data_IF_200553345645
#
_entry.id   IF_200553345645
#
_cell.length_a   1.000
_cell.length_b   1.000
_cell.length_c   1.000
_cell.angle_alpha   90.00
_cell.angle_beta   90.00
_cell.angle_gamma   90.00
#
_symmetry.space_group_name_H-M   'P 1'
#
loop_
_entity.id
_entity.type
_entity.pdbx_description
1 polymer ?
#
# COMPACT_ATOMS: atom_id res chain seq x y z
N UNK A 1 14.76 -1.55 7.74
CA UNK A 1 13.22 -2.36 6.79
C UNK A 1 13.62 -2.88 5.36
N UNK A 2 12.77 -4.01 4.81
CA UNK A 2 13.28 -3.91 3.34
C UNK A 2 12.68 -2.68 3.04
N UNK A 3 12.37 -2.90 1.79
CA UNK A 3 11.75 -1.77 0.90
C UNK A 3 10.81 -2.14 0.32
N UNK A 4 9.32 -1.57 0.82
CA UNK A 4 8.07 -2.54 0.42
C UNK A 4 7.03 -2.33 -0.81
N UNK A 5 8.19 -1.92 -1.65
CA UNK A 5 6.88 -0.55 -2.68
C UNK A 5 6.29 0.27 -2.24
N UNK A 6 5.09 0.52 -2.92
CA UNK A 6 4.76 1.85 -2.76
C UNK A 6 3.12 1.35 -3.53
N UNK A 7 1.94 1.43 -2.57
CA UNK A 7 0.54 1.91 -3.38
C UNK A 7 -0.29 2.77 -3.32
N UNK A 8 -0.78 3.23 -4.13
CA UNK A 8 -1.13 4.56 -4.21
C UNK A 8 -2.91 4.48 -5.25
N UNK A 9 -3.90 4.81 -4.51
CA UNK A 9 -5.18 5.04 -4.15
C UNK A 9 -5.66 6.29 -4.78
N UNK A 10 -6.19 5.78 -6.13
CA UNK A 10 -7.03 6.95 -6.54
C UNK A 10 -8.55 7.24 -6.96
N UNK A 11 -9.20 7.51 -7.24
CA UNK A 11 -10.57 7.97 -7.50
C UNK A 11 -10.78 7.63 -9.48
N UNK A 12 -11.37 6.44 -9.84
CA UNK A 12 -11.20 6.90 -11.06
C UNK A 12 -12.38 8.18 -12.36
N UNK A 13 -13.21 8.73 -11.07
CA UNK A 13 -14.26 9.66 -11.50
C UNK A 13 -13.36 11.15 -11.43
N UNK A 14 -12.27 10.89 -10.39
CA UNK A 14 -11.80 12.35 -10.31
C UNK A 14 -10.32 12.03 -11.01
N UNK A 15 -8.91 11.39 -10.99
CA UNK A 15 -8.09 11.14 -11.92
C UNK A 15 -8.31 10.57 -12.91
N UNK A 16 -9.13 10.22 -13.40
CA UNK A 16 -9.33 9.42 -14.75
C UNK A 16 -10.31 10.25 -15.45
N UNK A 17 -10.62 11.59 -14.99
CA UNK A 17 -11.33 12.90 -15.36
C UNK A 17 -10.84 14.02 -15.37
N UNK A 18 -11.15 15.04 -14.47
CA UNK A 18 -10.97 16.36 -14.20
C UNK A 18 -9.33 16.43 -13.83
N UNK A 19 -8.98 15.52 -12.84
CA UNK A 19 -7.73 15.85 -12.79
C UNK A 19 -6.37 14.46 -13.23
N UNK A 20 -6.98 14.26 -14.43
CA UNK A 20 -6.29 13.05 -15.72
C UNK A 20 -4.52 14.17 -16.00
N UNK A 21 -4.86 15.41 -16.41
CA UNK A 21 -3.45 16.30 -16.78
C UNK A 21 -2.90 16.00 -15.53
N UNK A 22 -3.17 16.11 -14.73
CA UNK A 22 -2.27 15.94 -13.41
C UNK A 22 -2.07 14.44 -13.22
N UNK A 23 -2.70 13.51 -12.98
CA UNK A 23 -2.37 12.09 -12.55
C UNK A 23 -1.00 11.80 -13.90
N UNK A 24 -1.26 12.03 -15.31
CA UNK A 24 -0.31 12.05 -16.27
C UNK A 24 1.16 12.37 -15.82
N UNK A 25 1.09 13.56 -15.15
CA UNK A 25 1.92 14.15 -14.66
C UNK A 25 2.87 13.51 -13.60
N UNK A 26 2.26 12.98 -12.56
CA UNK A 26 2.42 12.02 -11.20
C UNK A 26 3.08 10.82 -11.99
N UNK A 27 2.55 10.21 -13.27
CA UNK A 27 3.13 9.05 -13.61
C UNK A 27 4.15 9.36 -14.07
N UNK A 28 4.66 10.15 -15.05
CA UNK A 28 5.68 10.34 -15.59
C UNK A 28 6.79 11.58 -14.18
N UNK A 29 6.65 11.91 -13.28
CA UNK A 29 7.78 12.01 -11.92
C UNK A 29 7.91 10.78 -11.76
N UNK A 30 7.11 10.29 -11.58
CA UNK A 30 7.42 8.30 -11.09
C UNK A 30 8.18 7.59 -11.60
N UNK A 31 7.74 7.42 -12.70
CA UNK A 31 8.76 6.35 -13.94
C UNK A 31 10.34 7.79 -13.98
N UNK A 32 10.50 9.08 -14.08
CA UNK A 32 11.61 9.51 -14.10
C UNK A 32 12.35 9.45 -13.12
N UNK A 33 11.62 9.26 -11.64
CA UNK A 33 12.21 9.08 -10.54
C UNK A 33 13.05 8.09 -10.40
N UNK A 34 12.78 6.60 -11.06
CA UNK A 34 12.94 5.60 -11.43
C UNK A 34 12.20 4.44 -10.91
N UNK A 35 11.04 4.93 -10.46
CA UNK A 35 9.85 3.98 -9.68
C UNK A 35 9.47 3.09 -11.16
N UNK A 36 8.84 1.54 -10.95
CA UNK A 36 8.39 1.09 -11.68
C UNK A 36 6.19 1.06 -11.27
N UNK A 37 5.62 1.26 -12.58
CA UNK A 37 4.35 1.17 -12.43
C UNK A 37 3.85 0.22 -12.80
N UNK A 38 3.52 -1.14 -11.92
CA UNK A 38 3.25 -2.17 -11.99
C UNK A 38 1.26 -2.37 -11.72
N UNK A 39 1.26 -3.80 -11.86
CA UNK A 39 -0.36 -3.68 -11.17
C UNK A 39 -0.41 -4.39 -9.87
N UNK A 40 -1.19 -4.32 -8.78
CA UNK A 40 -1.16 -5.09 -7.84
C UNK A 40 -1.11 -6.56 -8.17
N UNK A 41 -1.44 -7.22 -8.86
CA UNK A 41 -0.94 -8.54 -8.95
C UNK A 41 0.36 -8.71 -9.17
N UNK A 42 0.69 -8.15 -10.25
CA UNK A 42 2.59 -8.36 -10.51
C UNK A 42 3.36 -8.28 -9.35
N UNK A 43 2.73 -7.03 -8.62
CA UNK A 43 3.55 -6.72 -6.92
C UNK A 43 3.52 -7.77 -5.75
N UNK A 44 2.37 -8.11 -5.46
CA UNK A 44 2.00 -9.60 -5.18
C UNK A 44 2.68 -10.16 -5.57
N UNK A 45 2.63 -10.94 -6.63
CA UNK A 45 3.81 -11.80 -7.08
C UNK A 45 4.95 -12.03 -6.99
N UNK A 46 5.52 -10.75 -6.39
CA UNK A 46 6.91 -10.83 -5.65
C UNK A 46 7.63 -10.92 -4.46
N UNK A 47 6.19 -11.46 -4.17
CA UNK A 47 6.64 -12.28 -2.52
C UNK A 47 6.05 -13.62 -2.26
N UNK A 48 7.20 -13.93 -1.58
CA UNK A 48 6.60 -15.58 -0.82
C UNK A 48 5.12 -15.57 -0.25
N UNK A 49 4.46 -15.61 -0.07
CA UNK A 49 3.33 -15.24 0.87
C UNK A 49 3.73 -15.93 2.17
N UNK A 50 3.83 -17.33 1.88
CA UNK A 50 4.28 -18.00 3.50
C UNK A 50 5.36 -17.37 4.06
N UNK A 51 6.29 -16.23 3.57
CA UNK A 51 6.73 -15.80 4.18
C UNK A 51 6.53 -14.24 4.83
N UNK A 52 5.49 -13.91 4.81
CA UNK A 52 5.53 -12.74 5.31
C UNK A 52 4.74 -12.71 6.44
N UNK A 53 5.28 -11.67 7.27
CA UNK A 53 4.94 -11.96 8.87
C UNK A 53 3.10 -11.48 9.16
N UNK A 54 2.61 -12.57 9.85
CA UNK A 54 1.11 -12.60 10.05
C UNK A 54 0.90 -11.87 10.82
N UNK A 55 0.21 -10.34 10.90
CA UNK A 55 -0.16 -9.82 12.40
C UNK A 55 -1.44 -9.90 12.50
N UNK A 56 -1.90 -9.26 13.65
CA UNK A 56 -3.25 -9.02 14.63
C UNK A 56 -3.77 -7.95 13.96
N UNK A 57 -5.10 -7.72 13.03
CA UNK A 57 -6.22 -6.89 12.55
C UNK A 57 -6.94 -6.52 13.51
N UNK A 58 -6.89 -5.02 14.18
CA UNK A 58 -7.79 -4.43 14.98
C UNK A 58 -8.59 -3.33 14.11
N UNK A 59 -9.86 -2.88 14.91
CA UNK A 59 -10.13 -1.32 14.65
C UNK A 59 -9.51 -0.39 15.43
N UNK A 60 -9.09 0.32 14.54
CA UNK A 60 -8.64 1.82 15.79
C UNK A 60 -8.24 3.60 14.40
N UNK A 61 -8.41 4.36 15.24
CA UNK A 61 -8.19 5.78 14.71
C UNK A 61 -6.61 5.81 14.46
N UNK A 62 -6.95 6.83 13.36
CA UNK A 62 -5.06 7.30 13.49
C UNK A 62 -5.82 8.74 13.11
N UNK A 63 -4.35 9.37 13.51
CA UNK A 63 -4.45 11.11 14.45
C UNK A 63 -4.33 11.48 12.35
N UNK A 64 -5.72 12.27 12.32
CA UNK A 64 -5.57 13.13 11.50
C UNK A 64 -6.63 12.70 10.55
N UNK A 65 -6.99 11.41 10.27
CA UNK A 65 -7.80 10.93 10.00
C UNK A 65 -9.14 10.41 10.66
N UNK A 66 -9.98 11.15 9.66
CA UNK A 66 -11.87 10.70 10.45
C UNK A 66 -12.40 9.22 10.70
N UNK A 67 -12.71 8.89 11.55
CA UNK A 67 -13.22 7.30 11.56
C UNK A 67 -12.55 6.69 12.15
N UNK A 68 -13.00 5.09 12.09
CA UNK A 68 -12.03 3.89 12.40
C UNK A 68 -11.50 3.50 11.25
N UNK A 69 -10.21 2.56 10.84
CA UNK A 69 -9.81 1.49 9.96
C UNK A 69 -8.91 0.67 10.56
N UNK A 70 -9.22 -0.58 9.99
CA UNK A 70 -8.35 -1.72 10.07
C UNK A 70 -6.78 -1.49 9.51
N UNK A 71 -6.22 -1.58 11.14
CA UNK A 71 -4.75 -1.38 11.79
C UNK A 71 -3.71 -2.56 11.59
N UNK A 72 -2.70 -2.44 11.26
CA UNK A 72 -1.91 -3.49 11.56
C UNK A 72 -1.48 -3.63 13.16
N UNK A 73 -1.57 -4.53 13.89
CA UNK A 73 -1.07 -4.55 15.23
C UNK A 73 -0.02 -5.08 15.40
N UNK A 74 0.48 -6.57 16.41
CA UNK A 74 1.31 -7.22 16.91
C UNK A 74 1.83 -7.97 16.16
N UNK A 75 2.75 -8.78 15.95
CA UNK A 75 2.98 -10.05 15.09
C UNK A 75 2.39 -11.09 15.64
N UNK A 76 1.43 -11.86 15.20
CA UNK A 76 0.72 -12.92 15.11
C UNK A 76 1.51 -14.11 15.44
N UNK A 77 1.88 -14.44 16.93
CA UNK A 77 2.41 -15.89 17.78
C UNK A 77 4.03 -15.70 17.25
N UNK A 78 4.22 -14.07 17.65
CA UNK A 78 5.63 -13.82 17.72
C UNK A 78 6.35 -14.94 19.06
N UNK A 79 5.64 -15.20 19.97
CA UNK A 79 6.19 -15.28 21.27
C UNK A 79 5.78 -17.21 21.30
N UNK A 80 5.19 -17.46 19.81
CA UNK A 80 4.41 -18.98 20.46
C UNK A 80 6.03 -19.91 19.82
N UNK A 81 6.66 -19.31 19.87
CA UNK A 81 7.95 -19.93 19.32
C UNK A 81 9.03 -21.04 20.25
N UNK A 82 8.57 -20.87 21.77
CA UNK A 82 9.40 -21.31 22.97
C UNK A 82 8.79 -23.31 22.83
#
# INVERSE_FOLDING_TARGET
RRSTGHVYTLHAELEGMKLAPVFEKLLAGWRTAGHELVSLRDYCATFEAGTLPRHVVNDSEIPGRSGTLSVQCEEFLADAAL
#
